data_IF_735369054556
#
_entry.id   IF_735369054556
#
_cell.length_a   1.000
_cell.length_b   1.000
_cell.length_c   1.000
_cell.angle_alpha   90.00
_cell.angle_beta   90.00
_cell.angle_gamma   90.00
#
_symmetry.space_group_name_H-M   'P 1'
#
loop_
_entity.id
_entity.type
_entity.pdbx_description
1 polymer ?
#
# COMPACT_ATOMS: atom_id res chain seq x y z
N UNK A 1 31.40 -6.35 19.86
CA UNK A 1 31.01 -5.73 19.13
C UNK A 1 29.87 -5.66 18.64
N UNK A 2 28.92 -4.44 18.65
CA UNK A 2 27.46 -4.40 18.70
C UNK A 2 27.20 -4.13 17.03
N UNK A 3 26.53 -5.38 16.60
CA UNK A 3 25.74 -5.50 15.03
C UNK A 3 25.15 -4.15 15.03
N UNK A 4 25.51 -3.06 14.45
CA UNK A 4 24.64 -2.24 14.21
C UNK A 4 23.59 -2.85 13.76
N UNK A 5 22.31 -3.03 14.06
CA UNK A 5 20.71 -3.22 13.78
C UNK A 5 20.79 -2.17 12.55
N UNK A 6 19.98 -2.39 11.88
CA UNK A 6 19.81 -1.37 11.06
C UNK A 6 18.37 -0.49 11.06
N UNK A 7 18.89 0.30 11.53
CA UNK A 7 18.00 1.78 12.56
C UNK A 7 16.90 1.62 11.46
N UNK A 8 16.00 1.07 12.23
CA UNK A 8 14.48 0.90 11.30
C UNK A 8 14.02 2.69 11.46
N UNK A 9 13.58 2.86 10.09
CA UNK A 9 13.05 4.37 10.01
C UNK A 9 11.85 4.39 9.83
N UNK A 10 11.20 5.73 9.63
CA UNK A 10 9.91 6.08 8.89
C UNK A 10 9.67 5.65 7.61
N UNK A 11 10.71 5.83 6.99
CA UNK A 11 10.88 5.14 5.02
C UNK A 11 10.33 4.04 5.41
N UNK A 12 11.28 2.89 5.94
CA UNK A 12 11.48 1.30 6.20
C UNK A 12 9.55 0.87 6.20
N UNK A 13 8.78 1.73 7.34
CA UNK A 13 7.65 1.22 7.66
C UNK A 13 6.84 1.67 6.65
N UNK A 14 7.17 2.78 6.00
CA UNK A 14 6.69 3.25 4.62
C UNK A 14 6.07 2.54 3.78
N UNK A 15 7.35 1.54 2.90
CA UNK A 15 8.28 0.41 2.47
C UNK A 15 6.98 -0.62 2.84
N UNK A 16 7.56 -0.79 4.09
CA UNK A 16 6.59 -2.57 4.74
C UNK A 16 4.97 -2.13 4.66
N UNK A 17 4.44 -0.91 4.51
CA UNK A 17 2.95 -0.75 4.50
C UNK A 17 2.45 -0.93 2.50
N UNK A 18 3.23 -0.46 2.55
CA UNK A 18 3.21 -0.34 0.72
C UNK A 18 3.31 -1.81 0.19
N UNK A 19 4.43 -3.05 0.62
CA UNK A 19 4.42 -4.06 0.64
C UNK A 19 2.73 -4.89 0.74
N UNK A 20 2.52 -4.32 2.12
CA UNK A 20 1.60 -5.06 3.00
C UNK A 20 0.27 -4.79 1.68
N UNK A 21 -0.04 -3.49 1.38
CA UNK A 21 -1.09 -3.03 0.40
C UNK A 21 -1.32 -3.79 -1.06
N UNK A 22 0.17 -4.01 -1.25
CA UNK A 22 -0.13 -4.66 -2.75
C UNK A 22 0.10 -5.81 -2.75
N UNK A 23 0.30 -6.44 -1.17
CA UNK A 23 -0.27 -8.18 -1.40
C UNK A 23 -1.78 -8.42 -1.16
N UNK A 24 -2.23 -7.03 -0.61
CA UNK A 24 -3.77 -7.15 -0.31
C UNK A 24 -4.60 -6.90 -1.32
N UNK A 25 -3.88 -6.31 -2.34
CA UNK A 25 -4.59 -5.51 -3.43
C UNK A 25 -5.41 -6.42 -4.49
N UNK A 26 -5.13 -7.98 -4.67
CA UNK A 26 -6.13 -8.81 -5.32
C UNK A 26 -6.74 -8.58 -4.62
N UNK A 27 -6.81 -9.47 -3.60
CA UNK A 27 -8.54 -8.96 -2.26
C UNK A 27 -9.50 -8.15 -2.70
N UNK A 28 -8.94 -6.64 -2.39
CA UNK A 28 -9.73 -5.53 -3.05
C UNK A 28 -9.97 -4.85 -4.11
N UNK A 29 -9.23 -5.47 -4.85
CA UNK A 29 -9.54 -5.51 -6.57
C UNK A 29 -10.58 -6.43 -6.80
N UNK A 30 -10.56 -7.81 -6.37
CA UNK A 30 -12.32 -8.31 -6.47
C UNK A 30 -13.26 -7.98 -5.81
N UNK A 31 -13.42 -7.50 -4.83
CA UNK A 31 -13.75 -6.71 -4.11
C UNK A 31 -14.80 -5.23 -4.84
N UNK A 32 -13.65 -4.35 -5.22
CA UNK A 32 -14.42 -3.22 -6.28
C UNK A 32 -14.77 -3.86 -7.38
N UNK A 33 -14.33 -5.20 -8.24
CA UNK A 33 -14.85 -6.03 -9.20
C UNK A 33 -15.96 -6.36 -9.35
N UNK A 34 -16.70 -7.17 -8.48
CA UNK A 34 -17.67 -7.01 -7.65
C UNK A 34 -18.48 -6.12 -7.35
N UNK A 35 -18.70 -5.09 -6.67
CA UNK A 35 -18.87 -4.23 -6.31
C UNK A 35 -19.57 -3.20 -7.61
N UNK A 36 -18.88 -3.31 -8.51
CA UNK A 36 -19.00 -2.36 -9.93
C UNK A 36 -19.73 -3.30 -10.60
N UNK A 37 -19.69 -4.59 -10.86
CA UNK A 37 -21.15 -5.39 -11.13
C UNK A 37 -22.22 -5.12 -10.84
N UNK A 38 -22.33 -4.76 -9.57
CA UNK A 38 -23.43 -4.60 -8.61
C UNK A 38 -23.99 -3.70 -8.98
N UNK A 39 -23.80 -2.54 -9.01
CA UNK A 39 -23.89 -0.94 -8.97
C UNK A 39 -23.63 -0.38 -10.18
N UNK A 40 -22.76 -0.83 -11.39
CA UNK A 40 -22.77 0.01 -12.67
C UNK A 40 -22.79 -1.06 -13.80
N UNK A 41 -22.79 -2.62 -13.34
CA UNK A 41 -23.30 -3.90 -15.01
C UNK A 41 -22.22 -3.66 -14.86
N UNK A 42 -20.93 -3.49 -14.65
CA UNK A 42 -19.52 -3.85 -15.48
C UNK A 42 -19.39 -5.39 -15.31
N UNK A 43 -18.71 -6.32 -16.38
CA UNK A 43 -18.15 -7.25 -16.58
C UNK A 43 -17.13 -7.97 -14.87
N UNK A 44 -17.17 -8.44 -14.40
CA UNK A 44 -16.76 -8.99 -12.85
C UNK A 44 -15.40 -10.04 -13.69
N UNK A 45 -13.89 -9.13 -13.23
CA UNK A 45 -12.93 -9.48 -13.56
C UNK A 45 -12.17 -9.91 -11.87
N UNK A 46 -11.60 -11.00 -12.47
CA UNK A 46 -10.98 -11.89 -11.46
C UNK A 46 -9.58 -11.52 -11.40
N UNK A 47 -8.87 -10.81 -10.52
CA UNK A 47 -7.43 -10.05 -10.52
C UNK A 47 -6.40 -11.27 -10.38
N UNK A 48 -5.10 -11.26 -11.18
CA UNK A 48 -4.26 -11.97 -11.10
C UNK A 48 -3.60 -11.88 -9.58
N UNK A 49 -2.91 -13.61 -9.27
CA UNK A 49 -2.51 -13.72 -8.14
C UNK A 49 -3.27 -13.84 -6.54
N UNK A 50 -4.53 -13.54 -7.28
CA UNK A 50 -5.89 -13.08 -6.42
C UNK A 50 -5.59 -14.95 -4.70
N UNK A 51 -5.41 -16.37 -5.64
CA UNK A 51 -4.80 -17.62 -4.49
C UNK A 51 -3.71 -17.23 -4.02
N UNK A 52 -2.63 -16.75 -4.35
CA UNK A 52 -1.59 -16.30 -3.28
C UNK A 52 -1.61 -15.31 -2.49
N UNK A 53 -2.48 -13.95 -2.50
CA UNK A 53 -3.14 -12.82 -1.90
C UNK A 53 -3.00 -12.94 -0.19
N UNK A 54 -3.84 -14.15 -0.04
CA UNK A 54 -3.91 -14.14 1.72
C UNK A 54 -2.35 -14.67 2.48
N UNK A 55 -1.30 -15.44 1.73
CA UNK A 55 -0.16 -15.99 2.26
C UNK A 55 0.94 -14.43 2.25
N UNK A 56 0.67 -14.29 1.02
CA UNK A 56 1.86 -12.79 1.17
C UNK A 56 1.21 -11.56 2.29
N UNK A 57 -0.40 -11.31 2.09
CA UNK A 57 -0.61 -10.35 3.02
C UNK A 57 -0.03 -10.68 4.27
N UNK A 58 -0.28 -12.25 4.76
CA UNK A 58 -0.05 -12.32 6.26
C UNK A 58 1.81 -12.57 6.31
N UNK A 59 2.63 -12.83 5.51
CA UNK A 59 3.82 -12.80 5.74
C UNK A 59 4.40 -11.03 5.08
N UNK A 60 3.54 -10.42 4.60
CA UNK A 60 3.91 -9.01 4.51
C UNK A 60 3.65 -7.94 5.65
N UNK A 61 2.52 -8.34 6.21
CA UNK A 61 1.89 -7.90 7.97
C UNK A 61 3.22 -8.34 9.29
N UNK A 62 3.53 -9.60 8.65
CA UNK A 62 4.22 -10.03 9.63
C UNK A 62 6.27 -9.67 9.69
N UNK A 63 6.55 -9.14 8.63
CA UNK A 63 7.62 -8.17 8.15
C UNK A 63 7.02 -6.55 8.69
N UNK A 64 6.11 -6.29 8.43
CA UNK A 64 5.53 -4.48 8.98
C UNK A 64 5.47 -4.53 10.45
N UNK A 65 5.23 -5.77 11.35
CA UNK A 65 4.84 -5.50 12.42
C UNK A 65 7.03 -5.80 13.44
N UNK A 66 7.22 -6.54 12.64
CA UNK A 66 8.60 -6.46 13.25
C UNK A 66 9.32 -4.95 13.29
N UNK A 67 9.21 -4.44 11.99
CA UNK A 67 9.66 -2.80 11.77
C UNK A 67 8.87 -2.16 12.99
N UNK A 68 7.43 -2.12 13.23
CA UNK A 68 7.01 -1.42 14.19
C UNK A 68 7.20 -1.41 14.96
N UNK A 69 7.25 -2.98 15.90
CA UNK A 69 8.33 -3.07 16.85
C UNK A 69 9.55 -2.40 17.18
N UNK A 70 10.36 -2.51 15.78
CA UNK A 70 11.69 -1.84 16.00
C UNK A 70 11.89 -0.59 16.33
N UNK A 71 11.05 0.53 15.79
CA UNK A 71 10.86 1.80 15.92
C UNK A 71 10.22 1.78 17.32
N UNK A 72 9.35 1.29 18.28
CA UNK A 72 8.68 1.70 19.37
C UNK A 72 9.43 2.28 20.09
N UNK A 73 9.08 3.25 20.78
CA UNK A 73 9.21 3.58 21.80
C UNK A 73 7.78 3.88 22.57
N UNK A 74 7.89 4.03 24.03
CA UNK A 74 6.83 3.88 24.65
C UNK A 74 5.24 4.58 24.02
N UNK A 75 5.37 5.72 22.97
CA UNK A 75 4.13 6.08 22.65
C UNK A 75 3.97 5.61 21.71
N UNK A 76 4.66 4.34 21.43
CA UNK A 76 4.21 3.78 19.90
C UNK A 76 2.94 1.99 20.39
N UNK A 77 3.25 1.93 21.34
CA UNK A 77 2.13 0.72 22.03
C UNK A 77 1.00 0.39 20.99
N UNK A 78 0.11 1.89 20.70
CA UNK A 78 -1.24 1.34 20.19
C UNK A 78 -0.76 0.08 18.84
N UNK A 79 -0.15 1.23 17.60
CA UNK A 79 0.76 0.85 16.84
C UNK A 79 0.94 -1.02 16.71
N UNK A 80 1.62 -1.29 17.58
CA UNK A 80 1.92 -2.52 18.15
C UNK A 80 0.80 -3.77 18.49
N UNK A 81 -0.52 -3.20 19.12
CA UNK A 81 -1.42 -3.33 19.42
C UNK A 81 -2.90 -3.29 17.98
N UNK A 82 -2.53 -2.54 17.22
CA UNK A 82 -3.15 -2.81 16.20
C UNK A 82 -2.74 -3.61 15.05
N UNK A 83 -1.31 -4.07 14.50
CA UNK A 83 -0.32 -4.55 13.96
C UNK A 83 -0.70 -6.18 14.07
N UNK A 84 -0.68 -6.67 15.79
CA UNK A 84 -1.04 -8.02 16.08
C UNK A 84 -2.62 -7.97 15.85
N UNK A 85 -3.56 -6.97 16.31
CA UNK A 85 -4.92 -7.32 16.15
C UNK A 85 -5.36 -7.84 14.20
N UNK A 86 -4.65 -6.86 14.00
CA UNK A 86 -4.62 -7.20 12.19
C UNK A 86 -4.44 -8.41 11.64
N UNK A 87 -2.88 -8.86 12.03
CA UNK A 87 -2.78 -9.98 11.55
C UNK A 87 -3.69 -11.24 12.07
N UNK A 88 -4.11 -11.12 13.51
CA UNK A 88 -5.07 -12.22 13.85
C UNK A 88 -6.31 -12.40 13.20
N UNK A 89 -6.74 -10.84 12.94
CA UNK A 89 -8.20 -11.08 12.03
C UNK A 89 -7.81 -11.31 10.84
N UNK A 90 -6.47 -10.90 9.82
CA UNK A 90 -6.29 -11.56 8.43
C UNK A 90 -6.25 -13.12 8.08
N UNK A 91 -5.87 -13.92 9.90
CA UNK A 91 -5.46 -14.99 9.98
C UNK A 91 -6.95 -15.87 9.95
N UNK A 92 -7.34 -15.42 10.44
CA UNK A 92 -8.82 -15.90 10.83
C UNK A 92 -9.91 -15.52 9.54
N UNK A 93 -9.60 -14.43 8.81
CA UNK A 93 -10.14 -14.30 7.11
C UNK A 93 -9.64 -15.21 6.42
N UNK A 94 -8.40 -15.28 6.28
CA UNK A 94 -7.93 -15.98 5.19
C UNK A 94 -8.21 -17.71 5.64
N UNK A 95 -8.12 -18.28 7.32
CA UNK A 95 -8.71 -19.33 6.90
C UNK A 95 -10.15 -19.52 7.04
N UNK A 96 -11.05 -18.89 7.11
CA UNK A 96 -12.06 -19.27 7.36
C UNK A 96 -12.74 -18.59 5.54
N UNK A 97 -12.17 -17.83 4.53
CA UNK A 97 -12.33 -17.89 3.11
C UNK A 97 -11.15 -18.00 2.05
N UNK A 98 -10.56 -19.04 2.05
CA UNK A 98 -9.23 -20.46 1.92
C UNK A 98 -10.10 -20.70 0.77
N UNK A 99 -10.40 -21.79 1.31
CA UNK A 99 -11.56 -22.52 -0.30
C UNK A 99 -12.68 -21.93 -1.47
N UNK A 100 -13.29 -20.76 -0.34
CA UNK A 100 -14.06 -19.47 -1.79
C UNK A 100 -12.85 -18.68 -2.44
N UNK A 101 -11.95 -18.16 -1.74
CA UNK A 101 -11.26 -17.47 -2.92
C UNK A 101 -10.19 -18.45 -4.10
N UNK A 102 -9.96 -19.74 -2.97
CA UNK A 102 -9.55 -20.28 -4.22
C UNK A 102 -10.54 -21.07 -5.40
N UNK A 103 -11.35 -21.15 -5.19
CA UNK A 103 -12.10 -21.71 -6.04
C UNK A 103 -12.32 -20.64 -7.14
N UNK A 104 -12.82 -19.21 -6.22
CA UNK A 104 -12.61 -17.97 -7.39
C UNK A 104 -11.30 -17.81 -8.66
N UNK A 105 -9.90 -18.18 -7.57
CA UNK A 105 -8.74 -17.99 -8.40
C UNK A 105 -8.49 -18.54 -9.69
N UNK A 106 -9.57 -19.97 -9.58
CA UNK A 106 -9.45 -21.33 -10.65
C UNK A 106 -10.13 -20.76 -11.90
N UNK A 107 -10.87 -19.59 -11.21
CA UNK A 107 -11.91 -19.65 -12.47
C UNK A 107 -11.59 -19.23 -13.99
N UNK A 108 -11.40 -19.31 -14.80
CA UNK A 108 -10.91 -18.95 -15.91
C UNK A 108 -12.04 -17.86 -16.92
N UNK A 109 -13.35 -17.45 -16.19
CA UNK A 109 -14.37 -16.88 -16.25
C UNK A 109 -15.12 -16.57 -15.16
N UNK A 110 -15.27 -15.47 -15.21
CA UNK A 110 -16.43 -15.00 -13.87
C UNK A 110 -17.39 -15.85 -14.04
N UNK A 111 -17.81 -16.84 -12.91
CA UNK A 111 -19.08 -17.39 -12.38
C UNK A 111 -20.56 -16.75 -11.43
N UNK A 112 -21.52 -16.52 -12.22
CA UNK A 112 -22.10 -15.61 -11.18
C UNK A 112 -22.73 -16.09 -9.98
N UNK A 113 -23.24 -17.42 -10.10
CA UNK A 113 -23.26 -18.05 -8.80
C UNK A 113 -22.63 -18.39 -7.74
N UNK A 114 -21.12 -18.88 -8.44
CA UNK A 114 -20.05 -18.79 -6.88
C UNK A 114 -19.45 -17.30 -6.19
N UNK A 115 -19.97 -16.60 -7.33
CA UNK A 115 -20.18 -14.90 -6.90
C UNK A 115 -20.73 -14.73 -5.54
N UNK A 116 -22.43 -15.14 -6.29
CA UNK A 116 -23.29 -14.96 -5.22
C UNK A 116 -22.89 -15.73 -4.15
N UNK A 117 -22.42 -17.20 -4.10
CA UNK A 117 -22.35 -17.63 -2.60
C UNK A 117 -21.30 -17.28 -1.85
N UNK A 118 -20.44 -16.57 -2.48
CA UNK A 118 -19.50 -15.93 -2.14
C UNK A 118 -19.47 -14.62 -1.24
N UNK A 119 -20.75 -13.54 -2.24
CA UNK A 119 -21.35 -12.67 -1.25
C UNK A 119 -22.20 -12.92 0.10
N UNK A 120 -23.28 -14.19 -0.05
CA UNK A 120 -23.87 -14.69 1.11
C UNK A 120 -23.04 -14.71 1.95
N UNK A 121 -22.10 -15.59 1.58
CA UNK A 121 -20.75 -16.21 2.57
C UNK A 121 -20.20 -15.05 3.60
N UNK A 122 -20.22 -13.57 3.11
CA UNK A 122 -19.71 -12.40 3.74
C UNK A 122 -18.29 -11.80 3.43
N UNK A 123 -17.68 -12.70 2.40
CA UNK A 123 -16.09 -13.03 1.57
C UNK A 123 -16.19 -10.93 1.60
N UNK A 124 -17.36 -10.63 0.53
CA UNK A 124 -17.00 -8.79 0.14
C UNK A 124 -17.09 -7.93 1.16
N UNK A 125 -17.93 -8.39 2.16
CA UNK A 125 -17.87 -7.34 3.52
C UNK A 125 -16.75 -7.80 4.27
N UNK A 126 -16.16 -8.98 4.56
CA UNK A 126 -15.01 -8.85 5.26
C UNK A 126 -13.69 -8.75 4.57
N UNK A 127 -13.61 -8.69 3.03
CA UNK A 127 -12.19 -8.29 2.73
C UNK A 127 -12.62 -6.38 2.35
N UNK A 128 -13.81 -6.09 3.00
CA UNK A 128 -14.18 -4.19 2.91
C UNK A 128 -13.47 -4.14 4.59
N UNK A 129 -14.02 -5.01 5.44
CA UNK A 129 -13.22 -4.71 7.01
C UNK A 129 -11.72 -4.80 7.21
N UNK A 130 -11.19 -5.47 6.46
CA UNK A 130 -9.28 -5.59 6.52
C UNK A 130 -9.01 -4.36 5.55
N UNK A 131 -9.53 -4.23 4.95
CA UNK A 131 -9.38 -3.01 4.10
C UNK A 131 -9.27 -1.98 4.96
N UNK A 132 -10.46 -1.61 5.82
CA UNK A 132 -10.39 -0.61 7.00
C UNK A 132 -9.34 -0.64 7.96
N UNK A 133 -9.58 -1.99 8.54
CA UNK A 133 -8.31 -1.92 9.51
C UNK A 133 -6.75 -1.58 9.22
N UNK A 134 -6.59 -2.20 7.50
CA UNK A 134 -5.38 -1.76 7.04
C UNK A 134 -5.01 -0.61 7.08
N UNK A 135 -6.10 0.21 6.60
CA UNK A 135 -6.22 1.74 6.03
C UNK A 135 -6.11 2.61 7.59
N UNK A 136 -6.78 2.00 8.71
CA UNK A 136 -6.63 2.39 9.80
C UNK A 136 -5.28 2.40 10.37
N UNK A 137 -5.05 1.60 10.62
CA UNK A 137 -3.29 1.07 11.06
C UNK A 137 -2.68 2.32 10.41
N UNK A 138 -2.50 2.41 8.60
CA UNK A 138 -1.61 2.94 8.34
C UNK A 138 -1.88 4.77 8.52
N UNK A 139 -2.92 5.11 8.73
CA UNK A 139 -3.70 6.66 8.78
C UNK A 139 -2.85 6.55 10.23
N UNK A 140 -3.15 5.85 11.75
CA UNK A 140 -2.81 6.03 12.60
C UNK A 140 -1.51 5.55 13.06
N UNK A 141 -0.35 5.16 12.05
CA UNK A 141 0.75 4.99 11.97
C UNK A 141 1.57 6.80 11.47
N UNK A 142 0.93 7.28 10.47
CA UNK A 142 1.22 7.97 9.85
C UNK A 142 1.29 9.47 10.57
N UNK A 143 -0.18 9.74 11.36
CA UNK A 143 -0.11 10.52 12.32
C UNK A 143 0.23 10.78 13.67
N UNK A 144 1.69 9.51 13.46
CA UNK A 144 2.66 9.73 14.90
C UNK A 144 4.41 10.59 14.12
N UNK A 145 4.30 10.17 12.88
CA UNK A 145 5.33 11.19 12.83
C UNK A 145 5.41 12.76 12.17
N UNK A 146 5.94 13.42 12.46
CA UNK A 146 5.88 15.00 11.93
C UNK A 146 6.67 15.40 10.94
N UNK A 147 6.57 16.23 10.64
CA UNK A 147 7.70 17.00 9.31
C UNK A 147 8.09 16.09 8.52
N UNK A 148 9.74 16.02 8.77
CA UNK A 148 10.87 15.14 7.48
C UNK A 148 10.44 13.88 8.01
N UNK A 149 10.17 13.62 8.65
CA UNK A 149 9.53 11.89 9.15
C UNK A 149 8.59 11.83 8.44
N UNK A 150 6.68 12.17 9.14
CA UNK A 150 5.80 11.79 7.55
C UNK A 150 6.13 12.07 6.13
N UNK A 151 7.00 13.16 5.84
CA UNK A 151 6.94 13.02 4.50
C UNK A 151 7.74 11.78 3.72
N UNK A 152 9.10 11.18 4.61
CA UNK A 152 9.80 9.98 4.57
C UNK A 152 9.28 8.70 4.53
N UNK A 153 8.59 8.68 5.46
CA UNK A 153 7.11 7.63 5.39
C UNK A 153 6.16 7.71 4.40
N UNK A 154 5.32 8.78 4.05
CA UNK A 154 4.85 9.04 2.74
C UNK A 154 5.05 8.69 1.84
N UNK A 155 6.10 9.47 1.09
CA UNK A 155 7.06 9.45 0.35
C UNK A 155 7.60 7.94 -0.14
N UNK A 156 8.18 7.28 0.84
CA UNK A 156 8.53 5.87 0.63
C UNK A 156 7.16 5.21 0.21
N UNK A 157 6.47 5.11 1.28
CA UNK A 157 4.89 4.41 0.46
C UNK A 157 4.96 4.18 -0.70
N UNK A 158 4.26 5.70 -1.09
CA UNK A 158 4.02 6.07 -2.72
C UNK A 158 4.91 5.83 -3.85
N UNK A 159 6.27 6.17 -3.56
CA UNK A 159 7.32 5.57 -4.51
C UNK A 159 7.51 3.55 -4.60
N UNK A 160 7.22 3.03 -3.23
CA UNK A 160 7.40 1.78 -3.74
C UNK A 160 5.93 1.12 -4.21
N UNK A 161 4.95 1.56 -4.01
CA UNK A 161 3.70 1.90 -4.71
C UNK A 161 3.43 1.88 -5.93
N UNK A 162 4.16 2.92 -6.65
CA UNK A 162 4.49 3.03 -8.12
C UNK A 162 4.90 1.84 -8.57
N UNK A 163 6.60 1.89 -7.96
CA UNK A 163 7.36 0.58 -8.59
C UNK A 163 7.00 -1.06 -8.42
N UNK A 164 5.66 -1.01 -7.74
CA UNK A 164 5.13 -2.38 -7.75
C UNK A 164 3.66 -2.27 -8.78
N UNK A 165 3.79 -1.52 -9.44
CA UNK A 165 2.25 -1.14 -10.26
C UNK A 165 3.42 -2.09 -11.29
N UNK A 166 2.35 -3.13 -12.43
CA UNK A 166 2.82 -3.70 -13.35
C UNK A 166 2.48 -2.98 -14.66
N UNK A 167 1.52 -2.14 -14.63
CA UNK A 167 0.82 -0.92 -15.81
C UNK A 167 0.76 0.47 -14.75
N UNK A 168 1.91 0.98 -14.71
CA UNK A 168 1.88 2.39 -14.57
C UNK A 168 1.16 2.87 -16.04
N UNK A 169 -0.67 3.04 -15.78
CA UNK A 169 -1.27 4.58 -17.10
C UNK A 169 -1.33 5.73 -16.41
N UNK A 170 -1.22 6.24 -15.24
CA UNK A 170 -1.27 7.26 -14.48
C UNK A 170 -0.71 6.95 -13.19
N UNK A 171 -0.07 8.53 -12.84
CA UNK A 171 0.01 8.52 -11.19
C UNK A 171 -0.87 9.27 -10.41
N UNK A 172 -1.14 9.00 -9.43
CA UNK A 172 -2.47 9.66 -8.57
C UNK A 172 -2.25 11.02 -8.23
N UNK A 173 -2.99 11.63 -8.52
CA UNK A 173 -3.19 13.17 -8.00
C UNK A 173 -2.47 13.69 -7.05
N UNK A 174 -2.62 13.06 -6.05
CA UNK A 174 -1.93 13.38 -4.44
C UNK A 174 -0.58 13.31 -4.34
N UNK A 175 -0.53 12.38 -5.20
CA UNK A 175 1.30 12.54 -5.52
C UNK A 175 2.04 13.69 -5.32
N UNK A 176 1.68 14.74 -6.14
CA UNK A 176 2.18 16.31 -5.77
C UNK A 176 2.47 16.72 -4.25
N UNK A 177 1.15 16.39 -3.28
CA UNK A 177 1.09 16.75 -2.17
C UNK A 177 1.57 16.01 -1.51
N UNK A 178 1.79 15.18 -1.59
CA UNK A 178 2.81 14.03 -0.68
C UNK A 178 4.52 14.47 -1.26
N UNK A 179 4.66 14.42 -2.32
CA UNK A 179 5.83 15.06 -2.44
C UNK A 179 6.42 16.85 -2.05
N UNK A 180 5.20 17.44 -2.01
CA UNK A 180 6.04 19.06 -2.06
C UNK A 180 4.71 19.50 -1.14
N UNK A 181 3.91 18.80 -0.69
CA UNK A 181 3.11 19.62 0.21
C UNK A 181 1.84 20.24 -0.62
N UNK A 182 0.57 20.46 0.43
CA UNK A 182 -0.37 21.21 -0.44
C UNK A 182 0.12 22.17 -1.60
N UNK A 183 -0.49 22.98 -2.08
CA UNK A 183 -0.47 24.08 -3.31
C UNK A 183 -0.11 25.32 -2.06
N UNK A 184 -1.78 25.31 -1.70
CA UNK A 184 -1.08 26.72 -0.66
C UNK A 184 -0.37 26.27 0.45
N UNK A 185 -0.15 25.65 0.97
CA UNK A 185 1.02 25.52 2.05
C UNK A 185 1.80 24.42 1.80
N UNK A 186 2.76 24.68 0.92
CA UNK A 186 4.03 23.76 0.57
C UNK A 186 4.82 23.82 1.69
N UNK A 187 5.38 22.55 1.56
CA UNK A 187 6.39 22.26 2.61
C UNK A 187 7.55 22.93 3.17
N UNK A 188 7.49 23.37 4.22
CA UNK A 188 8.60 24.38 5.16
C UNK A 188 10.35 23.70 4.43
N UNK A 189 10.83 24.70 4.38
CA UNK A 189 12.76 24.64 3.99
C UNK A 189 13.49 23.42 5.25
N UNK A 190 13.80 22.55 4.39
CA UNK A 190 14.71 21.25 4.97
C UNK A 190 13.65 20.03 5.24
N UNK A 191 11.83 19.94 4.94
CA UNK A 191 11.05 19.03 5.50
C UNK A 191 11.99 17.66 3.78
N UNK A 192 11.83 18.85 2.86
CA UNK A 192 12.40 18.12 1.09
C UNK A 192 13.42 18.22 0.98
N UNK A 193 14.27 16.77 0.77
CA UNK A 193 15.81 17.19 0.84
C UNK A 193 16.04 17.61 -0.34
N UNK A 194 17.51 19.16 -0.28
CA UNK A 194 17.67 19.88 -1.98
C UNK A 194 18.41 18.38 -2.76
N UNK A 195 18.61 17.55 -2.38
CA UNK A 195 19.42 16.28 -2.93
C UNK A 195 18.57 15.94 -4.10
N UNK A 196 17.24 15.99 -3.83
CA UNK A 196 16.02 15.38 -4.70
C UNK A 196 14.93 15.88 -5.17
N UNK A 197 15.22 17.50 -4.35
CA UNK A 197 14.36 18.31 -4.67
C UNK A 197 13.62 18.78 -6.22
N UNK A 198 14.52 18.38 -7.23
CA UNK A 198 14.21 18.49 -8.57
C UNK A 198 13.71 17.61 -9.17
N UNK A 199 13.81 16.50 -8.33
CA UNK A 199 12.99 14.76 -8.92
C UNK A 199 11.49 14.88 -8.43
N UNK A 200 11.37 15.36 -7.11
CA UNK A 200 10.41 15.35 -6.77
C UNK A 200 9.64 16.41 -7.07
N UNK A 201 9.94 17.63 -7.84
CA UNK A 201 9.34 18.82 -8.51
C UNK A 201 8.86 17.91 -10.22
N UNK A 202 9.73 16.75 -10.77
CA UNK A 202 9.47 16.39 -11.36
C UNK A 202 8.58 16.10 -11.67
N UNK A 203 8.83 14.78 -10.46
CA UNK A 203 7.97 13.56 -10.64
C UNK A 203 6.07 14.19 -10.05
N UNK A 204 6.29 15.18 -9.37
CA UNK A 204 4.87 15.74 -8.91
C UNK A 204 4.10 16.68 -10.44
N UNK A 205 4.96 16.97 -11.37
CA UNK A 205 4.17 17.52 -12.56
C UNK A 205 3.74 16.56 -13.33
N UNK A 206 3.93 15.30 -13.43
CA UNK A 206 3.55 14.12 -13.69
C UNK A 206 2.18 13.37 -12.71
N UNK A 207 1.96 14.13 -11.89
CA UNK A 207 1.32 13.85 -11.04
C UNK A 207 -0.39 13.87 -11.32
N UNK A 208 -1.31 12.96 -11.80
CA UNK A 208 -2.99 13.20 -11.83
C UNK A 208 -3.08 12.99 -13.21
N UNK A 209 -1.81 12.81 -14.60
CA UNK A 209 -2.25 12.93 -15.75
C UNK A 209 -2.07 11.64 -16.83
N UNK A 210 -2.28 11.39 -17.38
CA UNK A 210 -2.57 9.78 -18.32
C UNK A 210 -1.10 10.20 -18.68
N UNK A 211 -0.09 8.80 -18.89
CA UNK A 211 1.37 8.74 -19.07
C UNK A 211 1.02 8.28 -20.22
N UNK A 212 2.08 8.77 -21.33
CA UNK A 212 2.69 8.15 -22.58
C UNK A 212 3.74 7.51 -22.37
N UNK A 213 4.54 6.00 -23.27
CA UNK A 213 5.27 5.68 -22.90
C UNK A 213 6.48 6.44 -22.62
N UNK A 214 7.10 7.92 -22.60
CA UNK A 214 8.19 8.15 -22.58
C UNK A 214 8.02 8.44 -21.08
N UNK A 215 6.55 9.70 -21.08
CA UNK A 215 6.64 9.96 -19.62
C UNK A 215 6.62 8.89 -18.50
N UNK A 216 6.02 7.88 -19.02
CA UNK A 216 5.74 6.54 -18.09
C UNK A 216 7.08 6.24 -17.62
N UNK A 217 8.09 6.25 -18.45
CA UNK A 217 10.03 5.71 -18.25
C UNK A 217 10.36 6.72 -17.46
N UNK A 218 10.18 8.01 -17.82
CA UNK A 218 10.65 9.31 -16.99
C UNK A 218 10.54 8.90 -15.65
N UNK A 219 8.96 8.70 -15.14
CA UNK A 219 8.04 8.32 -13.87
C UNK A 219 8.92 7.06 -13.26
N UNK A 220 9.21 6.16 -13.90
CA UNK A 220 9.43 4.77 -13.02
C UNK A 220 10.96 5.67 -12.83
N UNK A 221 12.09 6.31 -13.84
CA UNK A 221 13.48 6.62 -13.33
C UNK A 221 13.53 7.64 -12.23
N UNK A 222 12.37 8.42 -12.21
CA UNK A 222 12.87 9.58 -10.90
C UNK A 222 11.86 9.11 -9.88
N UNK A 223 10.68 8.07 -9.82
CA UNK A 223 10.80 7.31 -8.91
C UNK A 223 11.99 6.37 -8.26
N UNK A 224 12.16 5.98 -8.83
CA UNK A 224 13.56 5.14 -8.85
C UNK A 224 14.50 5.99 -7.96
N UNK A 225 15.24 6.88 -8.80
CA UNK A 225 16.08 7.81 -8.05
C UNK A 225 15.99 8.84 -6.22
N UNK A 226 14.56 8.86 -6.14
CA UNK A 226 13.57 9.33 -4.98
C UNK A 226 13.69 8.01 -4.23
N UNK A 227 13.30 6.99 -4.56
CA UNK A 227 13.41 5.39 -3.43
C UNK A 227 14.99 5.36 -2.59
N UNK A 228 15.78 5.17 -3.75
CA UNK A 228 16.92 5.00 -3.56
C UNK A 228 17.78 5.93 -2.96
N UNK A 229 17.82 7.13 -2.56
CA UNK A 229 17.89 8.29 -1.78
C UNK A 229 17.23 7.67 -0.53
N UNK A 230 15.84 7.56 -0.49
CA UNK A 230 15.48 7.40 1.22
C UNK A 230 15.91 6.10 1.49
N UNK A 231 16.68 4.94 0.73
CA UNK A 231 16.92 3.57 1.19
C UNK A 231 18.57 3.52 1.50
N UNK A 232 19.31 4.82 1.11
CA UNK A 232 20.76 5.35 1.36
C UNK A 232 20.63 5.72 3.03
N UNK A 233 19.54 6.16 3.22
CA UNK A 233 19.30 7.05 4.14
C UNK A 233 18.95 5.92 5.64
N UNK A 234 18.81 4.79 5.52
CA UNK A 234 18.81 3.54 6.47
C UNK A 234 19.26 3.01 6.86
#
# INVERSE_FOLDING_TARGET
MASASALSSPASVGLDFADSYSAFAPLYTLYKSYANFLFAGTQIVIPPDLGGACSQFRDDLSALQVEIITQTDSQRIEQVTRIAHLRQTTGTFCQRYHDTISVIASLAVADLDTFKQAADGGLFAAISDENKELEGLFSSMLDTYTGSEQWKFAVAFSMRTVLKQRDLVKLDSNLREILLGPKDHPYEAGIVPPAILSQARELAALAGISLDDTERQRAISLTREIYDYLMKLH
#
